data_IF_922651973285
#
_entry.id   IF_922651973285
#
_cell.length_a   1.000
_cell.length_b   1.000
_cell.length_c   1.000
_cell.angle_alpha   90.00
_cell.angle_beta   90.00
_cell.angle_gamma   90.00
#
_symmetry.space_group_name_H-M   'P 1'
#
loop_
_entity.id
_entity.type
_entity.pdbx_description
1 polymer ?
#
# COMPACT_ATOMS: atom_id res chain seq x y z
N UNK A 1 9.64 -41.56 37.26
CA UNK A 1 9.01 -40.34 37.10
C UNK A 1 9.70 -39.62 36.20
N UNK A 2 9.97 -39.81 34.36
CA UNK A 2 10.25 -39.57 33.00
C UNK A 2 9.58 -39.60 32.05
N UNK A 3 8.59 -39.68 32.24
CA UNK A 3 7.17 -39.57 30.94
C UNK A 3 6.75 -37.90 30.72
N UNK A 4 6.67 -36.80 31.65
CA UNK A 4 6.14 -35.65 31.64
C UNK A 4 6.93 -34.95 30.82
N UNK A 5 7.94 -35.05 30.86
CA UNK A 5 9.33 -33.69 30.45
C UNK A 5 9.07 -33.51 28.77
N UNK A 6 9.09 -35.10 28.00
CA UNK A 6 9.24 -34.55 26.43
C UNK A 6 7.73 -34.19 26.17
N UNK A 7 6.40 -34.56 26.65
CA UNK A 7 5.27 -33.54 26.00
C UNK A 7 5.51 -32.18 26.37
N UNK A 8 5.93 -31.50 26.85
CA UNK A 8 6.54 -29.70 26.87
C UNK A 8 7.09 -29.08 26.21
N UNK A 9 8.34 -29.98 25.54
CA UNK A 9 9.30 -29.80 24.74
C UNK A 9 8.42 -29.56 23.28
N UNK A 10 7.50 -30.82 23.21
CA UNK A 10 6.96 -30.54 21.56
C UNK A 10 5.68 -29.51 21.33
N UNK A 11 5.17 -28.84 22.72
CA UNK A 11 4.01 -27.68 22.65
C UNK A 11 5.16 -26.50 22.30
N UNK A 12 6.29 -26.09 23.01
CA UNK A 12 6.80 -24.53 22.74
C UNK A 12 7.67 -24.83 21.21
N UNK A 13 7.66 -25.97 20.56
CA UNK A 13 8.60 -25.49 19.32
C UNK A 13 7.34 -25.19 18.03
N UNK A 14 6.04 -25.69 18.39
CA UNK A 14 4.65 -25.19 17.71
C UNK A 14 4.30 -23.56 17.71
N UNK A 15 4.53 -22.88 18.47
CA UNK A 15 4.62 -21.58 19.13
C UNK A 15 5.76 -20.67 18.40
N UNK A 16 6.86 -21.17 18.19
CA UNK A 16 8.23 -20.49 17.38
C UNK A 16 7.95 -20.00 16.08
N UNK A 17 6.30 -20.55 15.45
CA UNK A 17 6.02 -20.15 14.35
C UNK A 17 5.54 -18.91 14.59
N UNK A 18 6.69 -18.13 14.83
CA UNK A 18 6.50 -16.33 15.03
C UNK A 18 6.22 -16.09 13.34
N UNK A 19 4.94 -15.58 13.33
CA UNK A 19 4.70 -15.06 12.24
C UNK A 19 5.90 -13.21 11.64
N UNK A 20 6.88 -13.69 11.56
CA UNK A 20 7.55 -12.54 10.58
C UNK A 20 6.91 -12.71 9.35
N UNK A 21 6.32 -11.47 9.33
CA UNK A 21 5.90 -11.09 7.61
C UNK A 21 7.08 -11.15 6.88
N UNK A 22 7.29 -12.12 6.16
CA UNK A 22 8.23 -11.77 5.04
C UNK A 22 8.57 -10.63 4.35
N UNK A 23 9.81 -10.13 5.12
CA UNK A 23 10.51 -9.16 4.71
C UNK A 23 11.27 -8.94 3.27
N UNK A 24 10.21 -8.79 2.11
CA UNK A 24 10.06 -8.54 1.00
C UNK A 24 12.20 -7.40 1.12
N UNK A 25 12.83 -7.51 1.57
CA UNK A 25 13.49 -6.26 1.23
C UNK A 25 14.29 -5.53 -0.16
N UNK A 26 14.23 -7.06 -1.27
CA UNK A 26 14.69 -6.99 -2.46
C UNK A 26 13.12 -7.25 -3.63
N UNK A 27 12.24 -6.28 -2.74
CA UNK A 27 11.01 -6.32 -3.98
C UNK A 27 10.99 -6.01 -5.31
N UNK A 28 10.10 -5.80 -6.05
CA UNK A 28 10.29 -4.85 -7.05
C UNK A 28 9.20 -3.89 -6.85
N UNK A 29 8.45 -4.01 -6.15
CA UNK A 29 7.63 -2.89 -5.61
C UNK A 29 8.56 -1.39 -5.12
N UNK A 30 9.32 -2.24 -3.95
CA UNK A 30 10.30 -1.66 -3.25
C UNK A 30 11.46 -0.56 -4.53
N UNK A 31 11.72 -1.64 -5.48
CA UNK A 31 12.64 -0.73 -6.22
C UNK A 31 11.75 0.26 -6.84
N UNK A 32 10.39 0.12 -7.35
CA UNK A 32 9.55 0.84 -7.93
C UNK A 32 9.25 2.12 -6.95
N UNK A 33 9.54 2.23 -6.01
CA UNK A 33 9.24 3.33 -4.88
C UNK A 33 8.48 3.62 -4.89
N UNK A 34 7.19 2.67 -4.68
CA UNK A 34 5.82 2.64 -4.06
C UNK A 34 5.38 2.55 -2.93
N UNK A 35 6.24 1.42 -1.88
CA UNK A 35 6.36 1.04 -0.77
C UNK A 35 6.55 1.79 -0.05
N UNK A 36 5.85 1.77 1.14
CA UNK A 36 5.47 3.05 2.10
C UNK A 36 4.57 3.27 2.68
N UNK A 37 4.47 4.27 3.56
CA UNK A 37 3.81 5.36 4.63
C UNK A 37 3.31 6.02 3.94
N UNK A 38 2.26 6.85 3.41
CA UNK A 38 2.03 8.04 2.45
C UNK A 38 1.34 8.65 3.54
N UNK A 39 1.09 10.19 3.35
CA UNK A 39 0.58 10.83 4.09
C UNK A 39 0.27 11.93 2.56
N UNK A 40 -1.66 12.52 2.13
CA UNK A 40 -2.02 13.29 1.39
C UNK A 40 -1.05 14.87 1.75
N UNK A 41 -0.59 15.12 1.09
CA UNK A 41 -0.01 16.90 1.06
C UNK A 41 -1.07 18.03 0.34
N UNK A 42 -1.50 17.62 -0.98
CA UNK A 42 -2.08 18.43 -1.93
C UNK A 42 -3.10 17.11 -2.60
N UNK A 43 -4.46 18.28 -3.17
CA UNK A 43 -5.64 17.73 -3.91
C UNK A 43 -5.97 18.94 -4.80
N UNK A 44 -5.82 18.32 -6.33
CA UNK A 44 -5.90 19.21 -7.34
C UNK A 44 -7.06 18.35 -8.10
N UNK A 45 -8.28 19.59 -8.87
CA UNK A 45 -9.26 19.32 -9.24
C UNK A 45 -9.18 20.12 -10.89
N UNK A 46 -9.83 19.63 -11.95
CA UNK A 46 -9.48 19.74 -13.22
C UNK A 46 -10.57 21.58 -13.38
N UNK A 47 -11.68 21.81 -12.46
CA UNK A 47 -12.46 22.26 -12.29
C UNK A 47 -12.22 23.74 -11.81
N UNK A 48 -11.62 23.81 -10.54
CA UNK A 48 -10.86 24.98 -9.52
C UNK A 48 -9.72 24.92 -10.23
N UNK A 49 -9.08 24.03 -10.57
CA UNK A 49 -7.29 24.12 -11.18
C UNK A 49 -6.18 24.46 -9.36
N UNK A 50 -7.29 24.58 -8.48
CA UNK A 50 -6.15 25.45 -7.66
C UNK A 50 -6.49 24.51 -6.59
N UNK A 51 -4.98 24.39 -6.21
CA UNK A 51 -4.22 23.39 -5.13
C UNK A 51 -5.08 23.65 -2.96
N UNK A 52 -5.77 22.56 -3.30
CA UNK A 52 -6.48 22.28 -1.86
C UNK A 52 -5.24 21.39 -1.12
N UNK A 53 -4.56 21.80 0.26
CA UNK A 53 -3.61 21.54 1.17
C UNK A 53 -4.37 20.73 1.90
N UNK A 54 -4.56 19.26 2.20
CA UNK A 54 -4.64 18.46 2.78
C UNK A 54 -4.22 17.99 4.05
N UNK A 55 -4.29 17.57 4.77
CA UNK A 55 -3.47 16.54 6.26
C UNK A 55 -4.89 15.48 6.77
N UNK A 56 -4.38 14.54 7.13
CA UNK A 56 -5.30 13.33 7.89
C UNK A 56 -5.66 12.27 7.14
N UNK A 57 -5.12 12.36 5.98
CA UNK A 57 -5.20 10.68 5.24
C UNK A 57 -3.79 10.33 4.80
N UNK A 58 -4.13 8.81 4.61
CA UNK A 58 -2.98 8.52 5.42
C UNK A 58 -3.33 7.09 4.21
N UNK A 59 -2.04 7.00 3.48
CA UNK A 59 -2.03 5.47 2.60
C UNK A 59 -0.97 4.44 2.70
N UNK A 60 -1.16 3.35 3.40
CA UNK A 60 0.14 2.42 3.56
C UNK A 60 -0.23 1.91 2.10
N UNK A 61 1.18 1.08 1.33
CA UNK A 61 1.32 0.13 0.56
C UNK A 61 2.58 -0.76 0.93
N UNK A 62 1.89 -1.96 0.82
CA UNK A 62 2.96 -3.08 1.36
C UNK A 62 3.32 -3.81 0.13
N UNK A 63 4.11 -5.04 0.28
CA UNK A 63 4.53 -5.89 -0.39
C UNK A 63 3.38 -6.68 0.01
N UNK A 64 3.32 -8.53 -0.72
CA UNK A 64 2.48 -9.64 -0.20
C UNK A 64 3.18 -10.55 0.19
N UNK A 65 2.97 -11.61 0.21
CA UNK A 65 3.75 -13.04 0.81
C UNK A 65 5.12 -13.24 -0.70
N UNK A 66 4.69 -12.52 -1.94
CA UNK A 66 5.00 -13.02 -3.23
C UNK A 66 6.47 -12.02 -3.67
N UNK A 67 7.50 -11.79 -2.99
CA UNK A 67 8.39 -10.58 -3.28
C UNK A 67 8.58 -10.19 -4.48
N UNK A 68 8.72 -11.16 -5.37
CA UNK A 68 9.07 -11.06 -6.83
C UNK A 68 8.29 -11.18 -8.11
N UNK A 69 7.16 -9.86 -7.96
CA UNK A 69 6.05 -10.03 -8.46
C UNK A 69 5.90 -8.53 -8.35
N UNK A 70 4.60 -7.73 -9.14
CA UNK A 70 4.14 -6.49 -9.02
C UNK A 70 3.08 -6.37 -8.19
N UNK A 71 2.07 -7.12 -7.14
CA UNK A 71 1.23 -7.03 -6.48
C UNK A 71 1.52 -6.99 -5.33
N UNK A 72 0.68 -6.28 -4.91
CA UNK A 72 0.98 -5.93 -3.29
C UNK A 72 -0.92 -5.39 -2.14
N UNK A 73 -0.27 -5.56 -1.02
CA UNK A 73 -1.70 -4.79 -0.52
C UNK A 73 -1.37 -3.20 0.07
N UNK A 74 -2.82 -2.99 0.10
CA UNK A 74 -2.83 -1.30 0.14
C UNK A 74 -4.02 -1.29 1.11
N UNK A 75 -3.54 -0.48 2.63
CA UNK A 75 -4.72 0.16 2.65
C UNK A 75 -4.79 1.65 2.96
N UNK A 76 -5.82 2.52 2.99
CA UNK A 76 -6.43 4.43 2.82
C UNK A 76 -6.71 4.21 4.57
N UNK A 77 -6.39 5.42 5.34
CA UNK A 77 -7.44 5.61 6.40
C UNK A 77 -7.09 6.88 6.22
N UNK A 78 -8.49 7.51 7.17
CA UNK A 78 -8.96 9.42 7.22
C UNK A 78 -9.62 9.24 8.43
N UNK A 79 -10.12 10.64 8.85
CA UNK A 79 -10.93 10.64 9.86
C UNK A 79 -12.30 9.75 9.89
N UNK A 80 -12.76 9.51 9.08
CA UNK A 80 -14.05 9.04 8.77
C UNK A 80 -14.09 7.86 7.89
N UNK A 81 -13.29 7.37 7.02
CA UNK A 81 -13.13 6.17 6.52
C UNK A 81 -11.76 5.24 6.40
N UNK A 82 -11.97 3.90 6.47
CA UNK A 82 -10.81 3.17 6.31
C UNK A 82 -11.39 2.04 5.15
N UNK A 83 -10.23 2.38 3.97
CA UNK A 83 -10.38 1.09 3.63
C UNK A 83 -9.19 0.27 3.07
N UNK A 84 -9.04 -0.95 2.02
CA UNK A 84 -7.98 -1.25 1.48
C UNK A 84 -8.39 -2.70 0.67
N UNK A 85 -7.29 -3.23 0.47
CA UNK A 85 -7.05 -4.60 -0.48
C UNK A 85 -5.98 -5.23 -0.84
N UNK A 86 -5.87 -5.84 -2.08
CA UNK A 86 -5.00 -5.78 -3.14
C UNK A 86 -4.80 -4.86 -4.15
N UNK A 87 -3.61 -5.14 -4.49
CA UNK A 87 -2.88 -3.86 -5.86
C UNK A 87 -2.41 -5.00 -6.91
N UNK A 88 -2.34 -4.08 -8.37
CA UNK A 88 -1.79 -4.94 -9.29
C UNK A 88 -1.04 -3.67 -9.81
N UNK A 89 0.78 -3.45 -10.05
CA UNK A 89 1.22 -2.64 -10.55
C UNK A 89 1.62 -3.08 -11.66
N UNK A 90 1.22 -1.60 -12.93
CA UNK A 90 1.63 -1.74 -14.43
C UNK A 90 3.12 -0.95 -14.80
N UNK A 91 3.99 -0.93 -14.54
CA UNK A 91 4.84 -0.12 -14.36
C UNK A 91 5.05 -0.04 -15.62
N UNK A 92 5.02 -0.02 -16.89
CA UNK A 92 4.87 -0.01 -18.62
C UNK A 92 4.21 1.15 -18.82
N UNK A 93 2.96 1.05 -18.40
CA UNK A 93 2.21 1.79 -18.37
C UNK A 93 1.81 3.25 -17.13
N UNK A 94 2.67 3.25 -16.22
CA UNK A 94 2.50 4.17 -14.90
C UNK A 94 1.11 3.96 -14.15
N UNK A 95 0.36 2.60 -14.31
CA UNK A 95 -0.82 2.30 -14.06
C UNK A 95 -1.27 1.43 -12.45
N UNK A 96 -1.60 1.63 -11.41
CA UNK A 96 -2.38 1.05 -10.35
C UNK A 96 -3.60 0.35 -10.75
N UNK A 97 -4.06 -0.94 -10.67
CA UNK A 97 -4.93 -1.40 -10.10
C UNK A 97 -5.51 -1.57 -8.34
N UNK A 98 -6.27 -1.46 -8.20
CA UNK A 98 -6.76 -1.39 -6.66
C UNK A 98 -7.87 -2.04 -6.84
N UNK A 99 -7.80 -3.00 -5.93
CA UNK A 99 -9.23 -3.99 -5.81
C UNK A 99 -9.31 -4.12 -4.04
N UNK A 100 -10.68 -4.02 -3.95
CA UNK A 100 -11.27 -4.22 -2.72
C UNK A 100 -12.26 -5.16 -2.62
N UNK A 101 -12.56 -5.69 -1.07
CA UNK A 101 -14.27 -6.80 -1.44
C UNK A 101 -15.10 -6.35 -2.15
N UNK A 102 -15.09 -5.26 -2.74
CA UNK A 102 -16.72 -4.64 -3.23
C UNK A 102 -16.69 -3.98 -4.62
N UNK A 103 -15.43 -3.46 -5.71
CA UNK A 103 -15.18 -3.03 -6.62
C UNK A 103 -13.43 -3.30 -6.74
N UNK A 104 -13.11 -2.79 -8.05
CA UNK A 104 -12.12 -2.00 -8.58
C UNK A 104 -11.88 -0.81 -9.17
N UNK A 105 -10.86 -0.11 -9.10
CA UNK A 105 -10.23 0.89 -9.55
C UNK A 105 -9.02 1.12 -9.56
N UNK A 106 -8.49 2.31 -11.34
CA UNK A 106 -7.28 2.34 -11.35
C UNK A 106 -7.07 3.78 -11.22
N UNK A 107 -5.52 4.09 -11.27
CA UNK A 107 -5.61 5.29 -10.91
C UNK A 107 -3.65 5.06 -11.87
N UNK A 108 -3.23 6.15 -12.33
CA UNK A 108 -2.24 6.80 -12.82
C UNK A 108 -1.08 7.14 -11.83
N UNK A 109 0.01 6.91 -11.97
CA UNK A 109 1.32 6.88 -10.98
C UNK A 109 2.45 7.25 -11.14
N UNK A 110 2.74 8.55 -10.44
CA UNK A 110 4.32 8.99 -10.77
C UNK A 110 4.89 9.19 -9.16
N UNK A 111 6.43 7.95 -9.38
CA UNK A 111 6.84 8.59 -8.27
C UNK A 111 8.42 9.69 -8.03
N UNK A 112 8.40 10.78 -7.36
CA UNK A 112 9.26 11.61 -7.92
C UNK A 112 10.06 11.70 -6.50
N UNK A 113 11.32 11.72 -6.67
CA UNK A 113 12.30 11.85 -5.48
C UNK A 113 12.37 10.65 -4.74
N UNK A 114 11.46 9.42 -4.85
CA UNK A 114 10.83 8.35 -3.46
C UNK A 114 10.50 9.14 -2.59
N UNK A 115 10.41 10.19 -2.54
CA UNK A 115 9.59 10.94 -1.03
C UNK A 115 8.62 10.90 -1.47
N UNK A 116 8.08 11.26 -2.67
CA UNK A 116 6.96 12.26 -3.19
C UNK A 116 5.90 10.62 -4.05
N UNK A 117 4.72 10.67 -3.89
CA UNK A 117 3.89 9.91 -5.15
C UNK A 117 2.91 11.14 -5.73
N UNK A 118 2.33 10.96 -6.56
CA UNK A 118 1.21 11.46 -7.26
C UNK A 118 0.48 10.39 -7.88
N UNK A 119 -0.82 10.97 -7.15
CA UNK A 119 -2.18 10.02 -8.58
C UNK A 119 -2.81 10.59 -9.28
N UNK A 120 -3.32 10.08 -10.49
CA UNK A 120 -3.90 10.86 -11.72
C UNK A 120 -5.31 9.68 -11.76
N UNK A 121 -6.18 10.65 -11.72
CA UNK A 121 -7.52 9.75 -11.89
C UNK A 121 -8.98 11.12 -12.04
N UNK A 122 -9.69 9.93 -13.07
CA UNK A 122 -11.05 10.43 -13.27
C UNK A 122 -12.10 10.28 -11.94
N UNK A 123 -12.26 10.75 -10.80
CA UNK A 123 -13.45 10.55 -10.35
C UNK A 123 -15.12 11.60 -10.65
N UNK A 124 -15.98 10.76 -11.25
CA UNK A 124 -17.31 11.52 -11.82
C UNK A 124 -17.00 12.09 -13.04
N UNK A 125 -15.95 12.11 -14.00
CA UNK A 125 -15.83 12.95 -15.04
C UNK A 125 -14.98 14.37 -14.84
N UNK A 126 -14.51 14.51 -13.66
CA UNK A 126 -13.50 15.36 -12.76
C UNK A 126 -11.65 15.01 -12.75
N UNK A 127 -11.37 15.49 -13.11
CA UNK A 127 -9.85 15.00 -13.48
C UNK A 127 -9.30 15.49 -12.07
N UNK A 128 -8.81 14.80 -10.98
CA UNK A 128 -7.94 14.55 -9.97
C UNK A 128 -7.26 14.35 -9.98
N UNK A 129 -5.94 15.52 -9.20
CA UNK A 129 -4.65 15.38 -8.83
C UNK A 129 -4.23 14.76 -7.72
N UNK A 130 -3.53 14.19 -7.27
CA UNK A 130 -3.04 14.06 -5.52
C UNK A 130 -1.03 13.93 -5.75
N UNK A 131 -0.89 14.43 -4.17
CA UNK A 131 0.63 14.58 -4.42
C UNK A 131 0.65 14.31 -2.78
N UNK A 132 1.12 12.93 -3.03
CA UNK A 132 1.33 12.27 -1.38
C UNK A 132 2.39 12.22 -0.91
N UNK A 133 2.92 12.51 0.53
CA UNK A 133 4.53 12.57 0.58
C UNK A 133 4.95 11.61 1.83
N UNK A 134 5.77 10.93 1.36
CA UNK A 134 6.88 10.03 2.93
C UNK A 134 6.77 10.23 4.34
N UNK A 135 6.19 9.18 4.71
CA UNK A 135 6.28 9.72 6.69
C UNK A 135 7.41 9.20 6.90
#
# INVERSE_FOLDING_TARGET
MIRFIGVLLSFAALFAACSRRPSCEESVLVDEGIVGNWEIYQRTDAVTMLPAFLQGEDLIITDDSLCDDLQGLWEYRSSNSENGGEFTLDTALQEILFFTPAYSFRWDYIVVDYDNLVFEYNDGGLDIRELWRRK
#
